data_IF_380267884932
#
_entry.id   IF_380267884932
#
_cell.length_a   1.000
_cell.length_b   1.000
_cell.length_c   1.000
_cell.angle_alpha   90.00
_cell.angle_beta   90.00
_cell.angle_gamma   90.00
#
_symmetry.space_group_name_H-M   'P 1'
#
loop_
_entity.id
_entity.type
_entity.pdbx_description
1 polymer ?
#
# COMPACT_ATOMS: atom_id res chain seq x y z
N UNK A 1 -14.80 -14.27 3.27
CA UNK A 1 -14.28 -13.44 2.90
C UNK A 1 -15.36 -11.84 3.26
N UNK A 2 -13.92 -11.41 3.51
CA UNK A 2 -14.61 -10.09 4.37
C UNK A 2 -15.26 -8.86 3.33
N UNK A 3 -16.39 -8.18 3.49
CA UNK A 3 -16.85 -7.48 3.02
C UNK A 3 -16.23 -5.89 3.20
N UNK A 4 -16.49 -4.54 2.45
CA UNK A 4 -16.47 -3.30 2.43
C UNK A 4 -17.08 -2.72 3.39
N UNK A 5 -18.35 -3.27 3.67
CA UNK A 5 -19.11 -2.70 5.26
C UNK A 5 -18.70 -3.32 6.13
N UNK A 6 -18.49 -4.60 6.63
CA UNK A 6 -17.60 -5.12 7.50
C UNK A 6 -16.53 -4.66 8.02
N UNK A 7 -15.68 -3.97 7.21
CA UNK A 7 -14.16 -3.69 7.20
C UNK A 7 -14.20 -2.28 8.02
N UNK A 8 -15.18 -1.69 7.54
CA UNK A 8 -14.97 -0.28 8.53
C UNK A 8 -15.37 -0.41 9.77
N UNK A 9 -16.00 -1.29 10.68
CA UNK A 9 -16.22 -1.92 11.72
C UNK A 9 -14.49 -2.43 12.77
N UNK A 10 -14.55 -3.38 11.73
CA UNK A 10 -12.88 -4.00 12.19
C UNK A 10 -11.59 -2.98 12.26
N UNK A 11 -11.46 -1.70 11.34
CA UNK A 11 -10.40 -1.16 11.37
C UNK A 11 -10.62 0.22 12.08
N UNK A 12 -10.96 0.14 12.87
CA UNK A 12 -11.43 1.65 13.99
C UNK A 12 -9.23 1.52 14.16
N UNK A 13 -8.69 0.63 14.38
CA UNK A 13 -7.32 0.41 14.99
C UNK A 13 -6.61 -0.61 13.86
N UNK A 14 -5.35 -0.25 13.96
CA UNK A 14 -4.20 -0.99 12.82
C UNK A 14 -4.48 -2.89 13.26
N UNK A 15 -4.44 -3.62 12.10
CA UNK A 15 -4.84 -4.61 12.78
C UNK A 15 -3.25 -5.38 12.54
N UNK A 16 -3.45 -6.79 14.05
CA UNK A 16 -1.96 -7.37 13.60
C UNK A 16 -2.15 -8.05 12.89
N UNK A 17 -3.02 -8.90 12.32
CA UNK A 17 -2.66 -10.07 11.22
C UNK A 17 -3.36 -9.40 10.37
N UNK A 18 -3.00 -10.24 9.09
CA UNK A 18 -3.95 -9.79 7.52
C UNK A 18 -4.93 -10.65 7.74
N UNK A 19 -6.07 -9.97 7.13
CA UNK A 19 -7.51 -10.26 7.02
C UNK A 19 -7.90 -10.86 5.59
N UNK A 20 -6.77 -11.22 4.84
CA UNK A 20 -6.75 -12.24 3.57
C UNK A 20 -5.61 -12.85 3.69
N UNK A 21 -5.68 -14.50 2.87
CA UNK A 21 -4.85 -15.28 2.75
C UNK A 21 -4.12 -14.82 1.15
N UNK A 22 -2.73 -14.69 0.58
CA UNK A 22 -2.37 -14.65 -0.42
C UNK A 22 -3.43 -15.35 -1.77
N UNK A 23 -4.19 -16.89 -1.39
CA UNK A 23 -4.99 -17.24 -2.31
C UNK A 23 -6.10 -16.76 -2.61
N UNK A 24 -6.80 -15.72 -1.78
CA UNK A 24 -7.54 -14.74 -1.62
C UNK A 24 -7.53 -13.86 -3.40
N UNK A 25 -6.70 -13.60 -3.54
CA UNK A 25 -6.25 -12.72 -5.07
C UNK A 25 -6.37 -13.56 -6.39
N UNK A 26 -7.89 -14.46 -6.27
CA UNK A 26 -7.79 -15.16 -7.52
C UNK A 26 -8.25 -14.33 -8.94
N UNK A 27 -7.66 -13.17 -8.73
CA UNK A 27 -7.78 -12.12 -10.30
C UNK A 27 -6.31 -12.02 -10.81
N UNK A 28 -5.08 -12.73 -9.99
CA UNK A 28 -3.73 -13.04 -10.10
C UNK A 28 -2.75 -11.28 -10.42
N UNK A 29 -3.86 -10.29 -8.85
CA UNK A 29 -3.20 -8.78 -9.08
C UNK A 29 -1.58 -9.59 -8.96
N UNK A 30 -1.13 -8.38 -9.84
CA UNK A 30 0.70 -8.39 -8.95
C UNK A 30 1.21 -6.59 -9.28
N UNK A 31 1.60 -6.47 -8.02
CA UNK A 31 2.02 -5.09 -7.95
C UNK A 31 3.20 -5.09 -8.81
N UNK A 32 3.59 -4.48 -9.56
CA UNK A 32 4.94 -4.75 -10.36
C UNK A 32 5.34 -3.51 -10.13
N UNK A 33 5.14 -2.25 -10.10
CA UNK A 33 6.21 -0.97 -9.68
C UNK A 33 5.43 0.20 -9.09
N UNK A 34 6.32 0.68 -8.13
CA UNK A 34 5.72 2.04 -7.14
C UNK A 34 6.17 2.72 -7.26
N UNK A 35 5.86 3.90 -7.32
CA UNK A 35 6.87 5.50 -7.83
C UNK A 35 5.86 6.28 -6.87
N UNK A 36 6.32 7.38 -6.11
CA UNK A 36 6.11 8.59 -5.41
C UNK A 36 6.56 9.22 -6.10
N UNK A 37 5.79 10.50 -6.25
CA UNK A 37 6.70 11.86 -6.30
C UNK A 37 6.02 13.00 -6.14
N UNK A 38 6.81 14.04 -5.41
CA UNK A 38 6.21 15.46 -4.95
C UNK A 38 5.28 15.89 -6.28
N UNK A 39 4.39 16.65 -6.37
CA UNK A 39 3.27 17.04 -7.64
C UNK A 39 3.92 18.72 -7.39
N UNK A 40 4.07 19.22 -6.33
CA UNK A 40 4.69 20.48 -6.27
C UNK A 40 6.15 20.90 -7.23
N UNK A 41 7.11 19.74 -6.82
CA UNK A 41 8.55 19.60 -7.07
C UNK A 41 8.46 19.10 -8.23
N UNK A 42 7.65 17.66 -8.61
CA UNK A 42 7.98 16.87 -9.63
C UNK A 42 9.21 15.81 -9.00
N UNK A 43 9.81 16.08 -7.65
CA UNK A 43 10.86 15.06 -7.16
C UNK A 43 10.54 13.67 -6.90
N UNK A 44 11.22 12.94 -7.36
CA UNK A 44 10.56 11.62 -7.19
C UNK A 44 10.95 11.34 -5.52
N UNK A 45 10.43 10.60 -4.87
CA UNK A 45 10.58 10.76 -2.97
C UNK A 45 11.01 8.90 -2.92
N UNK A 46 10.46 8.08 -3.41
CA UNK A 46 10.32 7.00 -3.74
C UNK A 46 10.30 6.39 -4.60
N UNK A 47 10.57 4.96 -5.23
CA UNK A 47 10.89 4.17 -6.41
C UNK A 47 11.29 2.90 -5.78
N UNK A 48 10.20 1.71 -6.11
CA UNK A 48 10.57 0.30 -6.65
C UNK A 48 9.95 -0.12 -7.81
N UNK A 49 10.37 -1.11 -8.21
CA UNK A 49 10.11 -2.14 -9.22
C UNK A 49 11.04 -3.31 -8.62
N UNK A 50 9.84 -4.78 -8.79
CA UNK A 50 9.70 -5.53 -9.41
C UNK A 50 11.42 -6.42 -10.28
N UNK A 51 12.02 -7.04 -9.91
CA UNK A 51 13.02 -7.67 -11.03
C UNK A 51 12.45 -8.25 -11.98
N UNK A 52 12.89 -7.76 -13.10
CA UNK A 52 12.03 -8.61 -14.77
C UNK A 52 11.91 -10.10 -14.50
N UNK A 53 13.11 -10.83 -14.27
CA UNK A 53 12.49 -12.34 -13.50
C UNK A 53 12.09 -13.12 -12.37
N UNK A 54 11.33 -12.36 -12.11
CA UNK A 54 9.82 -13.01 -11.24
C UNK A 54 9.05 -13.54 -11.48
N UNK A 55 8.88 -13.36 -13.02
CA UNK A 55 7.80 -14.19 -13.70
C UNK A 55 7.80 -15.25 -14.44
N UNK A 56 8.67 -16.15 -13.75
CA UNK A 56 8.70 -17.68 -14.16
C UNK A 56 8.57 -18.46 -12.86
N UNK A 57 7.09 -19.02 -13.08
CA UNK A 57 6.53 -20.01 -12.24
C UNK A 57 7.24 -21.23 -12.57
N UNK A 58 7.58 -22.01 -11.44
CA UNK A 58 7.72 -23.25 -10.63
C UNK A 58 9.22 -23.63 -10.52
N UNK A 59 8.77 -24.22 -9.11
CA UNK A 59 9.50 -24.87 -8.56
C UNK A 59 11.08 -24.43 -7.67
N UNK A 60 11.17 -24.03 -6.50
CA UNK A 60 11.85 -24.32 -5.73
C UNK A 60 11.46 -24.98 -3.73
N UNK A 61 11.61 -26.02 -3.86
CA UNK A 61 11.84 -27.08 -2.46
C UNK A 61 13.22 -26.12 -1.86
N UNK A 62 12.94 -25.33 -0.84
CA UNK A 62 13.41 -25.03 0.54
C UNK A 62 12.60 -24.12 1.80
N UNK A 63 12.28 -24.73 2.96
CA UNK A 63 12.69 -23.88 4.25
C UNK A 63 12.08 -22.66 4.37
N UNK A 64 11.20 -22.62 4.76
CA UNK A 64 10.34 -21.16 5.53
C UNK A 64 10.26 -20.09 4.63
N UNK A 65 9.36 -20.20 3.42
CA UNK A 65 9.60 -19.08 2.83
C UNK A 65 8.40 -18.38 3.25
N UNK A 66 8.70 -17.09 4.08
CA UNK A 66 7.59 -16.37 4.57
C UNK A 66 6.34 -16.07 3.99
N UNK A 67 5.02 -16.91 4.36
CA UNK A 67 3.97 -16.19 3.69
C UNK A 67 3.91 -14.93 3.08
N UNK A 68 4.82 -14.05 4.05
CA UNK A 68 4.10 -12.16 4.18
C UNK A 68 4.96 -12.39 3.29
N UNK A 69 5.97 -12.64 2.63
CA UNK A 69 6.69 -12.28 1.54
C UNK A 69 6.42 -11.60 0.65
N UNK A 70 6.40 -10.01 0.67
CA UNK A 70 5.88 -8.98 -0.45
C UNK A 70 5.06 -8.10 -0.19
N UNK A 71 3.84 -8.82 1.07
CA UNK A 71 3.28 -8.18 1.40
C UNK A 71 3.78 -6.99 2.51
N UNK A 72 4.74 -6.69 2.71
CA UNK A 72 4.89 -5.76 3.99
C UNK A 72 6.08 -4.99 3.21
N UNK A 73 6.08 -3.54 3.36
CA UNK A 73 6.90 -2.55 3.05
C UNK A 73 7.81 -1.62 4.18
N UNK A 74 8.76 -1.44 4.27
CA UNK A 74 9.29 -0.77 5.20
C UNK A 74 9.65 1.08 4.47
N UNK A 75 9.28 1.93 4.68
CA UNK A 75 9.63 2.96 4.20
C UNK A 75 10.45 3.77 4.81
N UNK A 76 11.84 4.69 4.71
CA UNK A 76 12.80 5.46 4.59
C UNK A 76 12.51 6.70 4.53
N UNK A 77 12.18 7.60 5.18
CA UNK A 77 11.98 8.96 4.79
C UNK A 77 12.56 9.88 5.02
N UNK A 78 12.38 11.55 4.60
CA UNK A 78 13.20 12.80 5.60
C UNK A 78 12.05 13.00 6.51
N UNK A 79 12.37 13.76 7.20
CA UNK A 79 11.15 14.95 7.85
C UNK A 79 10.29 16.07 7.13
N UNK A 80 11.23 16.17 5.88
CA UNK A 80 10.33 17.02 5.02
C UNK A 80 8.71 16.42 3.87
N UNK A 81 9.24 14.88 3.89
CA UNK A 81 8.01 14.24 3.86
C UNK A 81 6.40 14.27 4.78
N UNK A 82 6.89 14.97 5.72
CA UNK A 82 5.51 14.94 6.53
C UNK A 82 5.04 16.44 6.52
N UNK A 83 5.73 17.46 5.76
CA UNK A 83 5.48 18.64 5.54
C UNK A 83 4.92 18.74 3.80
N UNK A 84 4.69 17.52 3.28
CA UNK A 84 4.17 18.01 1.72
C UNK A 84 2.80 18.02 2.30
N UNK A 85 2.23 18.78 0.41
CA UNK A 85 0.82 18.67 0.76
C UNK A 85 0.07 18.01 -0.35
N UNK A 86 0.32 17.57 -1.50
CA UNK A 86 0.18 16.58 -2.37
C UNK A 86 1.34 16.04 -2.87
N UNK A 87 1.36 14.32 -3.17
CA UNK A 87 2.04 13.82 -3.84
C UNK A 87 1.12 12.80 -4.71
N UNK A 88 1.73 12.60 -5.82
CA UNK A 88 1.58 11.55 -7.26
C UNK A 88 2.15 10.07 -6.80
N UNK A 89 1.29 9.23 -6.41
CA UNK A 89 2.08 7.25 -6.57
C UNK A 89 1.46 6.52 -7.66
N UNK A 90 2.40 6.66 -8.37
CA UNK A 90 2.31 5.93 -9.66
C UNK A 90 2.18 4.22 -9.13
N UNK A 91 1.42 3.61 -9.66
CA UNK A 91 1.46 2.39 -9.36
C UNK A 91 1.28 1.20 -10.83
N UNK A 92 2.40 0.53 -11.31
CA UNK A 92 2.01 -0.51 -11.70
C UNK A 92 2.04 -1.67 -11.98
N UNK A 93 0.82 -3.12 -12.35
CA UNK A 93 0.47 -3.94 -11.89
C UNK A 93 0.08 -4.71 -13.01
N UNK A 94 0.07 -5.70 -13.21
CA UNK A 94 -0.29 -7.26 -13.86
C UNK A 94 -1.44 -7.57 -13.73
N UNK A 95 -2.27 -8.05 -13.88
CA UNK A 95 -4.14 -9.30 -14.20
C UNK A 95 -3.79 -10.12 -14.78
N UNK A 96 -5.00 -11.09 -14.25
CA UNK A 96 -5.11 -12.10 -14.58
C UNK A 96 -5.97 -12.40 -15.69
N UNK A 97 -6.44 -13.59 -16.20
CA UNK A 97 -7.35 -13.79 -17.31
C UNK A 97 -9.21 -13.05 -16.85
N UNK A 98 -8.97 -13.03 -15.66
CA UNK A 98 -10.81 -13.19 -15.01
C UNK A 98 -10.57 -11.43 -14.73
N UNK A 99 -12.22 -10.47 -15.71
CA UNK A 99 -12.11 -9.48 -15.44
C UNK A 99 -12.29 -9.22 -14.14
N UNK A 100 -11.94 -7.85 -13.70
CA UNK A 100 -11.74 -7.30 -12.69
C UNK A 100 -12.96 -5.83 -12.34
N UNK A 101 -14.21 -5.75 -11.91
CA UNK A 101 -14.92 -5.08 -11.64
C UNK A 101 -14.80 -4.24 -10.40
N UNK A 102 -14.40 -3.27 -9.89
CA UNK A 102 -14.67 -2.15 -8.89
C UNK A 102 -13.78 -2.64 -8.32
N UNK A 103 -12.25 -2.17 -8.85
CA UNK A 103 -11.50 -2.42 -8.27
C UNK A 103 -10.98 -1.34 -7.29
N UNK A 104 -10.72 -1.35 -5.70
CA UNK A 104 -10.96 -0.73 -5.04
C UNK A 104 -9.51 -0.38 -4.43
N UNK A 105 -8.96 0.34 -3.25
CA UNK A 105 -7.86 0.17 -2.50
C UNK A 105 -8.50 1.22 -1.21
N UNK A 106 -8.66 1.17 0.05
CA UNK A 106 -8.61 1.98 1.00
C UNK A 106 -7.55 1.38 1.69
N UNK A 107 -6.77 2.69 1.67
CA UNK A 107 -5.00 2.72 2.75
C UNK A 107 -5.46 3.65 4.09
N UNK A 108 -5.64 2.79 5.36
CA UNK A 108 -5.52 4.31 6.71
C UNK A 108 -3.90 3.78 7.38
N UNK A 109 -4.18 4.92 7.27
CA UNK A 109 -2.23 5.41 8.39
C UNK A 109 -2.52 5.73 9.68
N UNK A 110 -1.78 4.98 10.57
CA UNK A 110 -2.43 4.95 12.10
C UNK A 110 -0.50 5.42 12.61
N UNK A 111 -0.77 6.36 13.59
CA UNK A 111 0.57 6.64 14.76
C UNK A 111 -0.11 6.50 16.14
N UNK A 112 0.88 5.50 16.46
CA UNK A 112 0.47 4.91 17.68
C UNK A 112 -0.53 4.42 18.47
N UNK A 113 -1.61 3.84 16.71
CA UNK A 113 -2.76 3.27 17.07
C UNK A 113 -4.06 4.51 16.89
N UNK A 114 -3.74 5.76 16.48
CA UNK A 114 -4.37 6.79 16.22
C UNK A 114 -4.64 7.01 14.61
N UNK A 115 -5.42 7.32 14.48
CA UNK A 115 -5.81 7.39 13.22
C UNK A 115 -5.48 8.56 12.79
N UNK A 116 -4.38 8.70 11.61
CA UNK A 116 -4.26 9.80 10.86
C UNK A 116 -4.87 10.51 9.49
N UNK A 117 -4.89 9.07 8.54
CA UNK A 117 -5.59 9.77 7.23
C UNK A 117 -6.36 8.32 7.10
N UNK A 118 -7.23 8.46 6.22
CA UNK A 118 -7.96 7.26 5.66
C UNK A 118 -8.03 7.92 3.77
N UNK A 119 -7.03 7.08 2.84
CA UNK A 119 -7.25 7.28 1.66
C UNK A 119 -8.45 5.98 1.02
N UNK A 120 -9.11 6.69 0.07
CA UNK A 120 -9.74 5.77 -0.65
C UNK A 120 -9.62 5.55 -2.29
N UNK A 121 -9.47 5.20 -2.98
CA UNK A 121 -8.97 5.15 -4.30
C UNK A 121 -9.57 4.10 -5.75
N UNK A 122 -10.21 4.46 -6.23
CA UNK A 122 -10.50 3.54 -7.31
C UNK A 122 -9.49 3.57 -8.57
N UNK A 123 -9.49 2.21 -8.71
CA UNK A 123 -8.22 1.95 -9.94
C UNK A 123 -8.78 2.19 -11.35
N UNK A 124 -10.25 2.43 -11.55
CA UNK A 124 -11.00 2.37 -12.84
C UNK A 124 -10.96 0.87 -13.47
N UNK A 125 -11.05 0.87 -14.83
CA UNK A 125 -11.04 -0.63 -15.79
C UNK A 125 -9.98 -0.89 -15.81
N UNK A 126 -9.43 -2.30 -15.77
CA UNK A 126 -8.34 -2.85 -15.30
C UNK A 126 -8.23 -4.12 -17.24
N UNK A 127 -7.78 -4.03 -18.18
CA UNK A 127 -7.32 -4.97 -19.07
C UNK A 127 -6.72 -6.39 -18.88
N UNK A 128 -8.29 -7.10 -18.78
CA UNK A 128 -7.49 -8.38 -18.37
C UNK A 128 -5.97 -9.02 -19.29
N UNK A 129 -5.17 -9.87 -18.45
CA UNK A 129 -4.21 -10.10 -19.55
C UNK A 129 -3.03 -9.28 -19.55
N UNK A 130 -2.99 -8.13 -19.18
CA UNK A 130 -1.81 -7.27 -19.11
C UNK A 130 -1.71 -6.14 -18.17
N UNK A 131 -1.07 -5.51 -18.35
CA UNK A 131 -0.22 -4.80 -17.52
C UNK A 131 -1.06 -3.01 -17.36
N UNK A 132 -1.36 -2.69 -16.15
CA UNK A 132 -2.29 -1.91 -16.05
C UNK A 132 -1.52 -0.35 -15.80
N UNK A 133 -1.60 0.56 -15.68
CA UNK A 133 -0.91 1.90 -14.75
C UNK A 133 -1.93 2.50 -14.16
N UNK A 134 -1.99 3.20 -12.71
CA UNK A 134 -2.92 3.80 -12.15
C UNK A 134 -2.06 5.21 -11.27
N UNK A 135 -2.49 6.25 -11.09
CA UNK A 135 -2.10 7.27 -10.48
C UNK A 135 -2.89 7.61 -9.46
N UNK A 136 -2.56 7.41 -8.51
CA UNK A 136 -3.84 7.69 -7.21
C UNK A 136 -2.88 9.25 -6.82
N UNK A 137 -3.72 10.26 -6.27
CA UNK A 137 -3.23 11.50 -5.90
C UNK A 137 -3.74 11.88 -3.88
N UNK A 138 -2.49 11.70 -3.64
CA UNK A 138 -2.77 12.13 -2.07
C UNK A 138 -2.44 13.44 -1.50
N UNK A 139 -3.36 13.74 -0.91
CA UNK A 139 -3.72 14.93 -0.20
C UNK A 139 -2.84 14.64 1.26
N UNK A 140 -1.97 15.08 1.69
CA UNK A 140 -2.14 15.04 2.93
C UNK A 140 -2.01 15.46 4.29
N UNK A 141 -2.60 15.25 5.52
CA UNK A 141 -3.15 16.19 6.06
C UNK A 141 -2.37 17.05 6.81
N UNK A 142 -2.87 18.28 7.05
CA UNK A 142 -2.11 19.31 8.00
C UNK A 142 -1.82 19.08 9.27
N UNK A 143 -0.37 18.14 9.38
CA UNK A 143 -0.48 17.72 11.30
C UNK A 143 0.48 19.04 11.62
N UNK A 144 0.17 18.86 13.20
CA UNK A 144 0.81 19.60 14.85
C UNK A 144 2.29 19.40 14.39
N UNK A 145 3.27 20.51 14.64
CA UNK A 145 4.41 20.34 14.44
C UNK A 145 5.02 19.60 16.15
N UNK A 146 4.45 19.71 16.99
CA UNK A 146 4.19 18.62 17.75
C UNK A 146 4.10 16.93 17.60
N UNK A 147 3.30 16.83 16.46
CA UNK A 147 2.64 15.23 15.82
C UNK A 147 4.15 15.01 15.26
N UNK A 148 4.38 15.84 14.23
CA UNK A 148 5.76 15.17 13.27
C UNK A 148 6.96 15.21 14.15
N UNK A 149 7.53 15.92 15.02
CA UNK A 149 8.11 15.72 15.95
C UNK A 149 8.60 14.81 16.65
N UNK A 150 7.53 13.93 17.21
CA UNK A 150 7.16 12.73 17.83
C UNK A 150 6.99 11.49 16.08
N UNK A 151 6.49 11.92 15.21
CA UNK A 151 6.31 10.65 14.15
C UNK A 151 7.86 10.75 13.77
N UNK A 152 8.67 11.91 13.54
CA UNK A 152 10.46 11.60 13.26
C UNK A 152 11.00 10.31 14.37
N UNK A 153 11.16 10.82 15.72
CA UNK A 153 11.46 10.34 16.66
C UNK A 153 11.62 8.92 17.30
N UNK A 154 10.07 8.68 16.82
CA UNK A 154 9.99 7.48 16.91
C UNK A 154 9.30 6.63 15.66
N UNK A 155 10.66 6.29 14.87
CA UNK A 155 10.67 5.49 13.59
C UNK A 155 9.70 3.85 13.70
N UNK A 156 8.76 3.95 12.48
CA UNK A 156 8.23 2.50 12.01
C UNK A 156 6.93 2.56 13.53
N UNK A 157 7.06 3.54 14.27
CA UNK A 157 5.02 3.71 14.88
C UNK A 157 4.23 4.24 13.97
N UNK A 158 4.84 5.17 13.40
CA UNK A 158 3.79 5.05 11.92
C UNK A 158 3.74 3.97 10.97
N UNK A 159 2.58 3.10 10.80
CA UNK A 159 2.09 1.98 10.25
C UNK A 159 0.94 2.31 9.25
N UNK A 160 0.47 1.53 8.25
CA UNK A 160 -0.32 1.25 7.38
C UNK A 160 -0.86 0.17 6.84
N UNK A 161 -2.26 -0.11 6.75
CA UNK A 161 -2.63 -1.13 6.14
C UNK A 161 -3.87 -0.50 4.96
N UNK A 162 -3.00 -1.39 3.90
CA UNK A 162 -3.99 -1.41 2.34
C UNK A 162 -4.46 -2.54 1.81
N UNK A 163 -5.86 -2.19 1.90
CA UNK A 163 -6.74 -3.09 1.77
C UNK A 163 -7.64 -3.17 0.39
N UNK A 164 -7.73 -4.33 -0.32
CA UNK A 164 -7.90 -4.01 -1.71
C UNK A 164 -8.97 -5.13 -2.05
N UNK A 165 -10.10 -4.42 -2.49
CA UNK A 165 -11.39 -5.05 -3.29
C UNK A 165 -11.48 -5.32 -4.31
N UNK A 166 -12.16 -6.13 -4.70
CA UNK A 166 -13.11 -6.26 -5.77
C UNK A 166 -14.50 -6.77 -6.19
N UNK A 167 -15.24 -6.24 -6.59
CA UNK A 167 -16.89 -6.25 -6.35
C UNK A 167 -17.30 -6.42 -4.62
N UNK A 168 -16.30 -5.41 -3.98
CA UNK A 168 -16.56 -5.01 -2.63
C UNK A 168 -16.18 -6.48 -1.80
N UNK A 169 -15.71 -7.31 -2.59
CA UNK A 169 -14.87 -8.65 -1.54
C UNK A 169 -13.23 -7.82 -1.21
N UNK A 170 -12.87 -8.45 -0.06
CA UNK A 170 -11.26 -8.23 0.00
C UNK A 170 -10.66 -9.54 0.04
N UNK A 171 -9.36 -9.18 -1.25
CA UNK A 171 -8.60 -9.79 -1.84
C UNK A 171 -7.22 -9.89 -1.29
N UNK A 172 -6.61 -8.53 -0.99
CA UNK A 172 -5.27 -8.54 -0.77
C UNK A 172 -5.22 -7.67 0.41
N UNK A 173 -4.41 -7.86 1.17
CA UNK A 173 -4.07 -6.53 2.61
C UNK A 173 -2.58 -6.79 2.51
N UNK A 174 -2.06 -5.47 2.32
CA UNK A 174 -0.80 -5.28 2.18
C UNK A 174 -0.47 -4.54 3.84
N UNK A 175 0.83 -4.46 4.43
CA UNK A 175 1.36 -3.57 5.71
C UNK A 175 2.37 -3.14 5.14
N UNK A 176 2.66 -1.41 5.93
CA UNK A 176 3.43 -1.10 5.98
C UNK A 176 4.23 -0.49 7.39
N UNK A 177 5.00 -0.25 7.20
CA UNK A 177 5.98 0.71 8.45
C UNK A 177 6.58 2.08 7.90
N UNK A 178 6.78 3.10 8.90
CA UNK A 178 7.75 4.45 8.16
C UNK A 178 8.31 5.31 9.19
N UNK A 179 9.67 5.26 8.49
CA UNK A 179 10.32 5.65 9.27
C UNK A 179 10.46 7.31 8.91
N UNK A 180 10.88 8.62 9.46
CA UNK A 180 11.04 9.77 8.74
C UNK A 180 12.04 11.10 9.52
N UNK A 181 12.82 9.66 9.84
CA UNK A 181 13.99 10.11 10.77
C UNK A 181 15.41 10.35 9.39
N UNK A 182 14.98 10.01 8.22
CA UNK A 182 15.98 10.48 7.35
C UNK A 182 17.32 9.10 7.15
N UNK A 183 16.78 7.82 7.71
CA UNK A 183 18.00 7.07 8.08
C UNK A 183 18.92 7.07 9.02
N UNK A 184 18.71 7.75 10.36
CA UNK A 184 19.49 8.40 11.04
C UNK A 184 19.64 7.61 12.58
#
# INVERSE_FOLDING_TARGET
IIHVSDYIVITLFSVSDYLCKPEDNIFNIDFTRFKIRDLETGTVLFEIAKPPNSLVEGEEDSADIDLSAGRFVRYQFTPAFLKLRTVGATVEFTVGDRPINSFRMIERHYFQGRLLKNFDFDFGFCIPNSRNTCEHIYEFPQLPEDLIRQMVERPYETKSDSFYFVDNKLIMHNKADYAYNGGL
#
